data_IF_022435958744
#
_entry.id   IF_022435958744
#
_cell.length_a   1.000
_cell.length_b   1.000
_cell.length_c   1.000
_cell.angle_alpha   90.00
_cell.angle_beta   90.00
_cell.angle_gamma   90.00
#
_symmetry.space_group_name_H-M   'P 1'
#
loop_
_entity.id
_entity.type
_entity.pdbx_description
1 polymer ?
#
# COMPACT_ATOMS: atom_id res chain seq x y z
N UNK A 1 -0.04 15.50 -2.67
CA UNK A 1 -1.08 15.74 -1.79
C UNK A 1 -0.89 15.00 -0.18
N UNK A 2 -0.98 14.24 -0.06
CA UNK A 2 -0.62 13.52 1.52
C UNK A 2 0.58 14.09 1.36
N UNK A 3 2.01 14.00 1.00
CA UNK A 3 3.52 14.55 1.80
C UNK A 3 3.52 15.88 1.52
N UNK A 4 2.47 16.62 0.54
CA UNK A 4 2.49 18.04 0.82
C UNK A 4 1.87 18.72 2.53
N UNK A 5 0.56 18.03 3.06
CA UNK A 5 -0.03 18.40 4.36
C UNK A 5 0.75 17.37 5.09
N UNK A 6 1.67 16.41 5.18
CA UNK A 6 2.24 16.20 6.36
C UNK A 6 4.18 16.49 6.45
N UNK A 7 4.25 17.58 5.45
CA UNK A 7 5.00 18.19 6.01
C UNK A 7 6.71 17.89 4.83
N UNK A 8 6.73 16.61 4.14
CA UNK A 8 7.16 16.10 3.38
C UNK A 8 6.71 14.45 3.52
N UNK A 9 7.87 13.35 2.78
CA UNK A 9 7.82 12.01 3.12
C UNK A 9 7.93 11.53 4.14
N UNK A 10 7.48 10.20 4.83
CA UNK A 10 8.28 9.68 5.64
C UNK A 10 9.43 8.82 6.00
N UNK A 11 10.15 9.73 6.98
CA UNK A 11 11.84 9.28 6.86
C UNK A 11 12.12 7.51 7.68
N UNK A 12 12.37 6.74 7.14
CA UNK A 12 12.70 5.61 8.04
C UNK A 12 13.90 5.84 9.08
N UNK A 13 13.40 5.36 10.35
CA UNK A 13 12.50 4.56 10.81
C UNK A 13 11.65 4.98 10.99
N UNK A 14 10.21 4.96 11.02
CA UNK A 14 8.62 5.63 11.06
C UNK A 14 7.37 4.73 11.26
N UNK A 15 7.10 4.96 11.62
CA UNK A 15 5.45 3.86 12.22
C UNK A 15 4.46 5.26 11.93
N UNK A 16 3.43 4.59 11.35
CA UNK A 16 1.92 5.18 10.86
C UNK A 16 1.14 4.95 11.45
N UNK A 17 0.13 4.81 11.75
CA UNK A 17 -1.18 4.49 11.85
C UNK A 17 -2.55 5.30 11.10
N UNK A 18 -3.31 4.17 10.36
CA UNK A 18 -4.07 5.50 9.83
C UNK A 18 -5.42 4.73 10.30
N UNK A 19 -6.45 5.77 10.65
CA UNK A 19 -7.90 5.42 11.74
C UNK A 19 -8.73 6.21 10.69
N UNK A 20 -9.98 5.72 11.17
CA UNK A 20 -10.72 5.98 10.66
C UNK A 20 -12.54 5.28 10.11
N UNK A 21 -13.52 5.84 10.03
CA UNK A 21 -14.80 4.85 9.93
C UNK A 21 -14.55 4.03 9.10
N UNK A 22 -15.76 2.78 8.85
CA UNK A 22 -15.49 2.14 7.96
C UNK A 22 -16.11 2.87 6.28
N UNK A 23 -15.38 2.85 5.32
CA UNK A 23 -15.36 3.11 4.28
C UNK A 23 -14.80 4.87 4.07
N UNK A 24 -13.88 5.07 5.14
CA UNK A 24 -13.50 6.31 4.78
C UNK A 24 -12.11 6.60 3.77
N UNK A 25 -11.83 5.06 3.90
CA UNK A 25 -10.68 5.02 2.65
C UNK A 25 -9.30 4.02 3.00
N UNK A 26 -9.14 4.07 4.65
CA UNK A 26 -8.17 4.11 5.29
C UNK A 26 -7.16 2.26 4.95
N UNK A 27 -8.13 1.53 4.42
CA UNK A 27 -6.98 0.61 3.48
C UNK A 27 -6.53 1.01 2.38
N UNK A 28 -7.18 1.52 1.28
CA UNK A 28 -6.75 2.74 0.33
C UNK A 28 -5.93 3.38 0.35
N UNK A 29 -5.27 4.26 1.28
CA UNK A 29 -4.48 4.53 1.43
C UNK A 29 -2.98 4.09 1.73
N UNK A 30 -3.81 2.99 2.61
CA UNK A 30 -2.22 2.38 3.22
C UNK A 30 -1.64 1.06 1.86
N UNK A 31 -2.48 0.85 1.33
CA UNK A 31 -2.13 0.03 -0.37
C UNK A 31 -1.71 1.50 -1.55
N UNK A 32 -2.16 2.66 -1.21
CA UNK A 32 -1.12 3.44 -2.25
C UNK A 32 -0.11 4.08 -1.72
N UNK A 33 0.24 3.67 -0.38
CA UNK A 33 1.50 3.91 -0.16
C UNK A 33 2.44 3.13 0.11
N UNK A 34 2.17 1.56 -0.32
CA UNK A 34 2.60 0.58 -0.85
C UNK A 34 2.67 0.53 -1.79
N UNK A 35 2.01 1.25 -2.60
CA UNK A 35 1.98 1.05 -3.98
C UNK A 35 3.66 2.05 -4.35
N UNK A 36 3.12 3.49 -3.72
CA UNK A 36 4.17 4.41 -4.23
C UNK A 36 5.56 3.86 -3.64
N UNK A 37 5.73 2.94 -2.42
CA UNK A 37 6.93 2.31 -2.00
C UNK A 37 7.57 1.49 -3.28
N UNK A 38 6.58 0.45 -3.33
CA UNK A 38 7.13 -0.72 -4.57
C UNK A 38 7.77 -0.01 -6.18
N UNK A 39 6.97 1.66 -6.34
CA UNK A 39 7.08 1.98 -7.72
C UNK A 39 9.08 2.96 -7.49
N UNK A 40 9.43 3.48 -5.95
CA UNK A 40 10.30 3.48 -5.57
C UNK A 40 11.55 2.77 -5.79
N UNK A 41 11.28 1.54 -5.81
CA UNK A 41 12.27 0.54 -5.76
C UNK A 41 12.24 -0.22 -4.06
N UNK A 42 11.29 0.31 -3.63
CA UNK A 42 11.42 -0.32 -2.12
C UNK A 42 10.45 -1.61 -2.41
N UNK A 43 10.94 -2.88 -1.38
CA UNK A 43 9.81 -4.34 -1.32
C UNK A 43 9.13 -3.99 0.06
N UNK A 44 7.46 -4.61 -0.03
CA UNK A 44 7.07 -3.91 0.47
C UNK A 44 6.04 -5.89 1.02
N UNK A 45 5.38 -5.77 1.82
CA UNK A 45 5.00 -6.76 2.42
C UNK A 45 3.53 -6.32 3.05
N UNK A 46 2.53 -7.43 2.97
CA UNK A 46 1.00 -6.70 3.18
C UNK A 46 1.10 -7.93 3.72
N UNK A 47 0.70 -7.90 5.22
CA UNK A 47 -0.45 -8.70 5.79
C UNK A 47 -2.03 -8.17 6.33
N UNK A 48 -3.10 -9.15 6.41
CA UNK A 48 -4.39 -8.79 6.18
C UNK A 48 -4.99 -9.76 7.12
N UNK A 49 -6.16 -9.89 7.88
CA UNK A 49 -6.86 -10.73 8.30
C UNK A 49 -8.35 -10.89 7.71
N UNK A 50 -8.86 -9.50 7.06
CA UNK A 50 -10.11 -9.41 6.83
C UNK A 50 -10.19 -9.47 4.94
N UNK A 51 -9.17 -9.75 3.99
CA UNK A 51 -9.09 -9.51 2.50
C UNK A 51 -8.09 -10.61 2.11
N UNK A 52 -8.96 -11.31 1.26
CA UNK A 52 -7.57 -12.25 0.32
C UNK A 52 -6.49 -11.70 -0.32
N UNK A 53 -5.66 -11.99 -0.64
CA UNK A 53 -4.58 -11.84 -1.45
C UNK A 53 -4.74 -11.17 -2.98
N UNK A 54 -6.02 -11.95 -3.57
CA UNK A 54 -6.41 -11.34 -4.75
C UNK A 54 -7.62 -10.51 -4.59
N UNK A 55 -8.24 -10.09 -4.14
CA UNK A 55 -9.07 -9.20 -4.08
C UNK A 55 -8.56 -8.03 -3.49
N UNK A 56 -7.45 -7.64 -3.13
CA UNK A 56 -6.59 -6.51 -2.87
C UNK A 56 -5.75 -6.47 -4.30
N UNK A 57 -4.86 -7.21 -5.04
CA UNK A 57 -4.48 -7.23 -6.03
C UNK A 57 -5.87 -6.63 -7.12
N UNK A 58 -6.65 -6.97 -7.24
CA UNK A 58 -7.72 -6.72 -7.91
C UNK A 58 -8.09 -5.03 -8.02
N UNK A 59 -8.77 -4.94 -6.77
CA UNK A 59 -8.60 -3.30 -6.16
C UNK A 59 -7.48 -2.67 -6.16
N UNK A 60 -6.19 -3.06 -6.36
CA UNK A 60 -5.20 -2.32 -6.57
C UNK A 60 -5.17 -2.26 -8.33
N UNK A 61 -5.18 -3.26 -9.23
CA UNK A 61 -5.48 -3.37 -10.52
C UNK A 61 -6.81 -1.84 -10.73
N UNK A 62 -8.15 -2.33 -10.67
CA UNK A 62 -8.90 -1.25 -10.41
C UNK A 62 -8.58 -0.03 -10.37
N UNK A 63 -7.67 0.32 -9.28
CA UNK A 63 -7.13 1.86 -9.00
C UNK A 63 -5.73 2.21 -10.15
N UNK A 64 -5.70 1.45 -11.03
CA UNK A 64 -4.68 1.66 -11.46
C UNK A 64 -2.95 1.27 -11.29
N UNK A 65 -3.19 0.56 -9.98
CA UNK A 65 -1.83 0.11 -9.71
C UNK A 65 -1.74 -1.15 -9.77
N UNK A 66 -0.94 -1.44 -11.17
CA UNK A 66 -0.74 -2.96 -11.10
C UNK A 66 0.59 -3.23 -10.47
N UNK A 67 0.41 -4.33 -9.66
CA UNK A 67 1.75 -4.99 -8.68
C UNK A 67 1.71 -6.10 -9.36
N UNK A 68 1.29 -6.64 -10.37
CA UNK A 68 1.85 -8.20 -10.31
C UNK A 68 3.49 -8.39 -10.54
N UNK A 69 4.09 -7.50 -11.39
CA UNK A 69 5.45 -7.85 -11.35
C UNK A 69 6.13 -7.55 -10.39
N UNK A 70 5.84 -6.59 -9.21
CA UNK A 70 6.38 -7.04 -7.91
C UNK A 70 6.12 -8.02 -7.31
N UNK A 71 5.07 -8.84 -7.82
CA UNK A 71 4.85 -10.02 -6.78
C UNK A 71 5.68 -11.19 -7.48
N UNK A 72 5.65 -11.23 -8.74
CA UNK A 72 6.67 -11.85 -9.57
C UNK A 72 8.15 -12.11 -9.52
N UNK A 73 8.42 -10.87 -9.01
CA UNK A 73 10.10 -10.26 -8.96
C UNK A 73 10.16 -10.25 -7.39
N UNK A 74 9.34 -10.99 -6.46
CA UNK A 74 9.38 -10.74 -4.98
C UNK A 74 9.39 -9.43 -4.19
N UNK A 75 9.04 -8.66 -4.70
CA UNK A 75 9.35 -7.38 -4.09
C UNK A 75 7.84 -7.05 -3.36
N UNK A 76 6.73 -7.22 -3.69
CA UNK A 76 5.66 -7.55 -2.86
C UNK A 76 5.50 -8.90 -2.53
N UNK A 77 4.70 -8.81 -1.05
CA UNK A 77 4.58 -10.33 -0.54
C UNK A 77 3.25 -10.09 0.82
N UNK A 78 2.69 -11.62 -0.08
CA UNK A 78 1.67 -11.35 1.08
C UNK A 78 1.71 -11.94 2.10
N UNK A 79 1.48 -12.31 3.81
CA UNK A 79 1.17 -13.11 4.70
C UNK A 79 -0.38 -13.37 5.01
#
# INVERSE_FOLDING_TARGET
ELYSITGGEFQPPTTLMIRGESGSGTSTLGLQLVYEGLRSGRSAVILTYDSFPAEIQRQMKGMGWDVQRYIDNGSLQFI
#
